data_IF_705984073719
#
_entry.id   IF_705984073719
#
_cell.length_a   1.000
_cell.length_b   1.000
_cell.length_c   1.000
_cell.angle_alpha   90.00
_cell.angle_beta   90.00
_cell.angle_gamma   90.00
#
_symmetry.space_group_name_H-M   'P 1'
#
loop_
_entity.id
_entity.type
_entity.pdbx_description
1 polymer ?
#
# COMPACT_ATOMS: atom_id res chain seq x y z
N UNK A 1 14.89 -2.27 12.80
CA UNK A 1 14.21 -0.94 12.92
C UNK A 1 13.03 -1.15 13.87
N UNK A 2 12.20 -0.12 14.44
CA UNK A 2 11.34 -0.49 15.67
C UNK A 2 10.16 -0.46 14.68
N UNK A 3 9.21 -0.89 15.03
CA UNK A 3 7.54 -1.04 14.23
C UNK A 3 7.05 0.20 15.10
N UNK A 4 7.37 0.54 16.34
CA UNK A 4 6.82 1.66 17.11
C UNK A 4 7.19 2.82 16.06
N UNK A 5 7.79 2.82 14.91
CA UNK A 5 8.60 3.88 14.08
C UNK A 5 7.65 4.09 13.10
N UNK A 6 6.55 3.81 13.15
CA UNK A 6 5.62 3.55 11.53
C UNK A 6 4.61 3.88 12.67
N UNK A 7 3.67 5.25 11.63
CA UNK A 7 2.44 5.76 12.01
C UNK A 7 1.30 4.49 12.50
N UNK A 8 1.23 3.53 11.86
CA UNK A 8 0.20 2.78 11.83
C UNK A 8 0.88 1.25 11.91
N UNK A 9 0.13 0.40 13.11
CA UNK A 9 0.08 -1.55 12.72
C UNK A 9 -1.01 -1.85 12.15
N UNK A 10 -1.14 -2.86 11.53
CA UNK A 10 -1.91 -3.27 10.99
C UNK A 10 -2.18 -4.91 11.03
N UNK A 11 -3.61 -5.47 11.11
CA UNK A 11 -3.49 -6.32 10.93
C UNK A 11 -4.64 -6.50 9.69
N UNK A 12 -4.33 -7.88 8.85
CA UNK A 12 -5.19 -7.61 7.57
C UNK A 12 -5.77 -9.37 7.68
N UNK A 13 -7.08 -9.69 7.50
CA UNK A 13 -7.84 -10.91 7.87
C UNK A 13 -8.49 -11.41 6.63
N UNK A 14 -7.76 -12.61 6.06
CA UNK A 14 -8.44 -12.86 4.58
C UNK A 14 -9.08 -14.37 5.10
N UNK A 15 -10.71 -14.26 5.35
CA UNK A 15 -11.52 -13.79 6.20
C UNK A 15 -10.89 -14.66 7.53
N UNK A 16 -10.41 -15.42 7.66
CA UNK A 16 -10.07 -16.70 8.71
C UNK A 16 -8.51 -16.61 9.01
N UNK A 17 -7.50 -15.92 8.52
CA UNK A 17 -6.35 -16.21 8.45
C UNK A 17 -6.02 -14.81 8.44
N UNK A 18 -4.91 -14.50 9.75
CA UNK A 18 -4.54 -13.12 9.23
C UNK A 18 -3.19 -12.94 8.24
N UNK A 19 -3.26 -12.11 7.35
CA UNK A 19 -2.41 -12.33 6.42
C UNK A 19 -0.94 -11.77 6.55
N UNK A 20 0.25 -12.90 6.16
CA UNK A 20 1.37 -12.72 7.26
C UNK A 20 2.13 -11.24 6.46
N UNK A 21 1.81 -10.10 6.02
CA UNK A 21 1.91 -9.01 5.31
C UNK A 21 0.77 -7.78 5.29
N UNK A 22 0.69 -7.60 4.34
CA UNK A 22 -0.63 -6.68 3.90
C UNK A 22 -0.97 -6.61 2.37
N UNK A 23 -1.96 -6.93 1.65
CA UNK A 23 -2.87 -6.97 0.32
C UNK A 23 -2.38 -5.52 -0.28
N UNK A 24 -2.11 -5.20 -1.65
CA UNK A 24 -1.89 -3.97 -2.41
C UNK A 24 -3.19 -2.89 -1.94
N UNK A 25 -3.99 -3.68 -2.11
CA UNK A 25 -5.77 -2.99 -1.84
C UNK A 25 -5.67 -2.60 -0.74
N UNK A 26 -5.65 -3.58 0.15
CA UNK A 26 -6.04 -2.59 1.44
C UNK A 26 -4.72 -1.59 2.26
N UNK A 27 -3.69 -1.47 1.42
CA UNK A 27 -2.71 -0.94 1.91
C UNK A 27 -2.97 0.78 1.26
N UNK A 28 -3.59 0.83 0.05
CA UNK A 28 -3.83 1.61 -0.52
C UNK A 28 -5.35 2.48 -0.20
N UNK A 29 -5.91 1.40 0.09
CA UNK A 29 -7.48 2.22 0.84
C UNK A 29 -6.76 2.52 2.29
N UNK A 30 -6.21 1.96 3.39
CA UNK A 30 -5.56 2.48 4.34
C UNK A 30 -5.08 4.15 4.19
N UNK A 31 -4.40 3.81 3.32
CA UNK A 31 -3.33 5.09 3.14
C UNK A 31 -4.44 6.46 2.58
N UNK A 32 -5.10 5.74 1.97
CA UNK A 32 -6.32 7.16 1.49
C UNK A 32 -7.21 7.54 2.68
N UNK A 33 -7.56 6.40 3.68
CA UNK A 33 -8.78 6.75 4.76
C UNK A 33 -7.60 7.73 5.68
N UNK A 34 -6.25 7.64 5.90
CA UNK A 34 -5.86 8.10 7.14
C UNK A 34 -5.39 9.51 5.87
N UNK A 35 -5.42 9.83 5.15
CA UNK A 35 -5.44 11.37 4.46
C UNK A 35 -6.43 11.61 4.69
N UNK A 36 -7.89 11.22 4.62
CA UNK A 36 -9.12 11.93 4.82
C UNK A 36 -9.24 12.69 6.09
N UNK A 37 -9.48 13.92 6.11
CA UNK A 37 -9.59 14.35 7.28
C UNK A 37 -10.91 14.15 8.16
N UNK A 38 -11.52 13.44 7.66
CA UNK A 38 -13.06 13.09 8.24
C UNK A 38 -13.36 11.61 8.83
N UNK A 39 -11.72 11.23 8.73
CA UNK A 39 -11.54 9.39 8.63
C UNK A 39 -11.04 9.45 10.19
N UNK A 40 -12.18 8.23 11.46
CA UNK A 40 -11.48 8.11 12.71
C UNK A 40 -10.14 7.97 12.53
N UNK A 41 -9.41 6.99 12.29
CA UNK A 41 -7.73 6.83 11.51
C UNK A 41 -6.83 8.15 11.73
N UNK A 42 -7.74 9.09 11.10
CA UNK A 42 -6.67 10.01 11.43
C UNK A 42 -6.34 10.79 12.94
N UNK A 43 -7.55 10.47 13.50
CA UNK A 43 -7.03 10.91 14.91
C UNK A 43 -6.22 9.99 15.33
N UNK A 44 -5.83 9.00 15.02
CA UNK A 44 -5.04 8.39 15.50
C UNK A 44 -3.44 8.19 15.15
N UNK A 45 -3.10 9.02 14.20
CA UNK A 45 -2.37 9.62 13.22
C UNK A 45 -1.79 10.77 13.68
N UNK A 46 -0.25 11.01 13.54
CA UNK A 46 0.51 12.50 13.48
C UNK A 46 0.49 12.95 12.11
N UNK A 47 -0.63 13.96 11.80
CA UNK A 47 -0.53 14.26 10.46
C UNK A 47 0.82 14.73 10.16
N UNK A 48 1.89 15.16 10.78
CA UNK A 48 3.34 15.00 10.53
C UNK A 48 3.56 13.66 9.51
N UNK A 49 3.32 12.77 9.81
CA UNK A 49 3.99 11.83 9.62
C UNK A 49 3.84 10.98 8.22
N UNK A 50 2.26 11.65 7.49
CA UNK A 50 1.91 11.23 6.54
C UNK A 50 2.09 11.97 5.55
N UNK A 51 3.69 12.71 5.02
CA UNK A 51 3.60 13.91 4.10
C UNK A 51 4.46 13.04 2.98
N UNK A 52 3.49 12.82 1.67
CA UNK A 52 4.05 12.16 0.70
C UNK A 52 4.30 10.97 1.02
N UNK A 53 5.02 9.90 2.02
CA UNK A 53 5.24 8.64 2.21
C UNK A 53 4.96 8.35 3.22
N UNK A 54 3.83 7.08 3.23
CA UNK A 54 3.21 6.65 4.65
C UNK A 54 3.80 5.03 4.93
N UNK A 55 4.36 5.02 6.00
CA UNK A 55 5.12 3.53 6.61
C UNK A 55 4.25 2.65 7.35
N UNK A 56 3.38 1.68 6.67
CA UNK A 56 2.30 0.56 7.47
C UNK A 56 2.82 -0.83 7.65
N UNK A 57 3.76 -0.85 9.35
CA UNK A 57 4.00 -1.83 9.61
C UNK A 57 2.64 -2.65 9.47
N UNK A 58 3.16 -4.26 9.50
CA UNK A 58 2.27 -5.65 9.27
C UNK A 58 3.30 -6.40 10.22
N UNK A 59 2.79 -7.65 10.10
CA UNK A 59 3.68 -8.85 11.00
C UNK A 59 4.92 -9.23 10.05
N UNK A 60 5.32 -9.24 8.99
CA UNK A 60 6.23 -9.57 8.27
C UNK A 60 7.29 -8.07 8.14
N UNK A 61 7.09 -7.20 8.56
CA UNK A 61 7.87 -5.96 8.53
C UNK A 61 6.99 -4.78 8.27
N UNK A 62 7.33 -3.70 7.09
CA UNK A 62 6.66 -2.52 6.63
C UNK A 62 6.22 -2.09 5.14
N UNK A 63 5.37 -1.65 4.80
CA UNK A 63 4.83 -1.36 3.59
C UNK A 63 5.02 0.28 3.48
N UNK A 64 5.76 0.64 2.46
CA UNK A 64 5.71 2.32 2.16
C UNK A 64 4.53 2.38 0.85
N UNK A 65 3.40 3.54 1.35
CA UNK A 65 2.53 3.65 -0.05
C UNK A 65 3.34 5.01 0.02
N UNK A 66 3.58 5.80 -0.89
CA UNK A 66 3.47 6.94 -1.62
C UNK A 66 2.69 7.14 -2.04
N UNK A 67 1.87 8.71 -1.52
CA UNK A 67 1.10 9.46 -1.82
C UNK A 67 1.09 10.83 -2.54
N UNK A 68 0.35 11.43 -3.78
CA UNK A 68 0.77 12.57 -4.46
C UNK A 68 -0.56 12.85 -4.60
N UNK A 69 -0.64 14.00 -4.76
CA UNK A 69 -2.03 15.12 -4.41
C UNK A 69 -2.56 14.65 -5.46
N UNK A 70 -3.78 14.35 -6.32
CA UNK A 70 -4.04 14.20 -7.86
C UNK A 70 -4.71 16.12 -8.17
N UNK A 71 -4.12 16.43 -9.31
CA UNK A 71 -4.01 17.82 -9.91
C UNK A 71 -6.27 18.31 -9.45
N UNK A 72 -7.22 17.57 -9.54
CA UNK A 72 -8.39 17.76 -9.12
C UNK A 72 -8.91 17.78 -7.86
N UNK A 73 -7.92 17.57 -6.94
CA UNK A 73 -8.29 17.77 -5.85
C UNK A 73 -8.92 16.56 -4.82
N UNK A 74 -9.32 15.19 -5.82
CA UNK A 74 -9.77 14.62 -5.26
C UNK A 74 -8.91 13.31 -4.47
N UNK A 75 -9.27 12.28 -4.14
CA UNK A 75 -8.40 11.07 -4.02
C UNK A 75 -6.86 11.16 -4.20
N UNK A 76 -5.84 10.88 -3.17
CA UNK A 76 -4.56 11.10 -3.86
C UNK A 76 -4.24 10.05 -4.36
N UNK A 77 -2.88 10.12 -5.52
CA UNK A 77 -2.84 8.73 -6.27
C UNK A 77 -1.46 8.12 -5.61
N UNK A 78 -1.98 7.07 -5.48
CA UNK A 78 -1.23 6.28 -4.42
C UNK A 78 -0.03 4.95 -5.25
N UNK A 79 0.96 4.94 -5.10
CA UNK A 79 1.96 4.45 -5.16
C UNK A 79 2.98 3.24 -4.52
N UNK A 80 3.46 1.90 -4.82
CA UNK A 80 3.74 1.06 -3.82
C UNK A 80 4.99 0.80 -4.87
N UNK A 81 6.50 0.79 -3.73
CA UNK A 81 7.72 0.34 -3.99
C UNK A 81 7.36 -1.22 -3.92
N UNK A 82 8.13 -1.78 -5.45
CA UNK A 82 8.13 -3.33 -5.12
C UNK A 82 9.52 -3.59 -5.41
N UNK A 83 10.15 -4.68 -5.19
CA UNK A 83 11.23 -4.94 -5.93
C UNK A 83 11.05 -6.28 -6.91
N UNK A 84 12.22 -6.28 -8.05
CA UNK A 84 11.31 -7.22 -9.50
C UNK A 84 13.36 -7.49 -9.45
N UNK A 85 12.98 -8.93 -10.07
CA UNK A 85 14.06 -9.64 -10.50
C UNK A 85 14.17 -10.12 -11.83
N UNK A 86 14.73 -9.98 -13.40
CA UNK A 86 14.40 -10.97 -14.35
C UNK A 86 14.97 -12.10 -13.98
N UNK A 87 14.23 -12.99 -14.49
CA UNK A 87 14.29 -14.54 -13.82
C UNK A 87 14.54 -15.29 -15.25
N UNK A 88 13.71 -14.61 -16.52
CA UNK A 88 13.69 -14.42 -17.78
C UNK A 88 13.48 -13.66 -19.15
N UNK A 89 13.94 -13.86 -20.26
CA UNK A 89 13.60 -12.99 -21.64
C UNK A 89 13.85 -13.82 -22.56
N UNK A 90 12.85 -13.74 -23.35
CA UNK A 90 12.25 -14.85 -24.43
C UNK A 90 11.26 -14.16 -25.01
N UNK A 91 11.11 -15.31 -25.95
CA UNK A 91 9.50 -14.84 -27.30
C UNK A 91 8.72 -16.16 -26.72
N UNK A 92 7.31 -15.72 -26.95
CA UNK A 92 6.44 -16.03 -26.70
C UNK A 92 5.79 -16.96 -27.89
N UNK A 93 5.51 -17.95 -28.60
CA UNK A 93 4.61 -18.15 -29.57
C UNK A 93 3.40 -18.08 -29.17
N UNK A 94 2.48 -17.70 -30.15
CA UNK A 94 0.87 -17.42 -30.40
C UNK A 94 0.57 -17.72 -31.73
N UNK A 95 -0.20 -19.05 -31.63
CA UNK A 95 -1.06 -19.53 -32.60
C UNK A 95 -1.64 -18.64 -33.85
N UNK A 96 -1.96 -18.37 -34.85
CA UNK A 96 -2.26 -17.39 -36.03
C UNK A 96 -3.75 -17.76 -35.90
N UNK A 97 -4.57 -18.23 -35.68
CA UNK A 97 -5.78 -18.47 -36.09
C UNK A 97 -6.99 -19.10 -35.01
N UNK A 98 -6.38 -18.60 -33.83
CA UNK A 98 -7.01 -19.12 -32.99
C UNK A 98 -8.61 -18.42 -32.06
N UNK A 99 -8.99 -18.11 -32.98
CA UNK A 99 -10.70 -17.20 -33.20
C UNK A 99 -11.46 -18.13 -33.67
#
# INVERSE_FOLDING_TARGET
MCIRDSPLTVRYFMPHRCHKALAITGAVGLAIACSNGESLIRDLIDPDTIKGEMDIAHPSGRLSVAMTPDASGRAPICSLLRTARRLFSGDVFIPASNR
#
